data_IF_429839247557
#
_entry.id   IF_429839247557
#
_cell.length_a   1.000
_cell.length_b   1.000
_cell.length_c   1.000
_cell.angle_alpha   90.00
_cell.angle_beta   90.00
_cell.angle_gamma   90.00
#
_symmetry.space_group_name_H-M   'P 1'
#
loop_
_entity.id
_entity.type
_entity.pdbx_description
1 polymer ?
#
# COMPACT_ATOMS: atom_id res chain seq x y z
N UNK A 1 -11.21 -14.33 0.36
CA UNK A 1 -10.39 -14.39 1.04
C UNK A 1 -11.16 -14.84 2.54
N UNK A 2 -10.03 -15.74 3.41
CA UNK A 2 -10.76 -16.47 4.74
C UNK A 2 -10.69 -15.51 5.68
N UNK A 3 -9.56 -15.07 6.10
CA UNK A 3 -8.98 -14.31 7.32
C UNK A 3 -10.03 -13.17 7.78
N UNK A 4 -10.64 -13.72 8.35
CA UNK A 4 -11.64 -12.71 8.87
C UNK A 4 -11.30 -10.81 9.25
N UNK A 5 -9.66 -11.02 9.75
CA UNK A 5 -9.46 -9.24 10.24
C UNK A 5 -9.01 -8.89 8.95
N UNK A 6 -8.61 -9.50 8.08
CA UNK A 6 -8.33 -8.69 6.56
C UNK A 6 -9.69 -7.67 6.19
N UNK A 7 -8.68 -6.30 5.84
CA UNK A 7 -9.87 -5.14 5.41
C UNK A 7 -11.07 -5.74 4.28
N UNK A 8 -10.47 -6.67 3.80
CA UNK A 8 -11.24 -7.07 2.15
C UNK A 8 -11.58 -8.64 3.09
N UNK A 9 -11.52 -8.50 3.68
CA UNK A 9 -12.89 -10.07 4.26
C UNK A 9 -13.86 -9.54 4.05
N UNK A 10 -14.82 -10.77 3.67
CA UNK A 10 -16.29 -10.93 2.60
C UNK A 10 -16.61 -10.17 1.75
N UNK A 11 -14.97 -9.99 1.16
CA UNK A 11 -15.28 -8.75 -0.73
C UNK A 11 -15.24 -9.85 -1.57
N UNK A 12 -15.43 -9.47 -2.86
CA UNK A 12 -15.16 -10.58 -3.93
C UNK A 12 -13.93 -9.68 -4.49
N UNK A 13 -13.00 -10.45 -4.58
CA UNK A 13 -11.57 -9.85 -4.85
C UNK A 13 -11.07 -10.57 -6.67
N UNK A 14 -10.69 -10.27 -7.26
CA UNK A 14 -9.71 -10.43 -8.44
C UNK A 14 -8.18 -10.76 -8.07
N UNK A 15 -8.24 -12.10 -8.51
CA UNK A 15 -7.04 -12.71 -7.80
C UNK A 15 -6.15 -12.91 -8.71
N UNK A 16 -5.08 -12.46 -8.64
CA UNK A 16 -4.25 -12.94 -10.12
C UNK A 16 -3.03 -14.08 -9.43
N UNK A 17 -2.39 -15.01 -9.88
CA UNK A 17 -1.16 -15.92 -9.16
C UNK A 17 -0.05 -15.06 -9.39
N UNK A 18 0.66 -14.67 -8.39
CA UNK A 18 2.61 -13.90 -8.62
C UNK A 18 3.10 -14.18 -9.51
N UNK A 19 3.48 -13.05 -10.31
CA UNK A 19 4.11 -13.06 -11.40
C UNK A 19 5.41 -13.52 -11.17
N UNK A 20 6.22 -13.15 -10.19
CA UNK A 20 7.67 -13.47 -10.10
C UNK A 20 8.10 -14.81 -8.80
N UNK A 21 7.81 -15.24 -8.76
CA UNK A 21 7.51 -16.99 -8.85
C UNK A 21 7.83 -16.87 -7.15
N UNK A 22 7.24 -15.95 -5.82
CA UNK A 22 7.09 -16.08 -4.77
C UNK A 22 5.46 -16.63 -4.43
N UNK A 23 4.85 -17.52 -3.55
CA UNK A 23 4.45 -18.23 -3.39
C UNK A 23 2.63 -17.30 -2.74
N UNK A 24 2.59 -16.28 -3.05
CA UNK A 24 1.53 -15.26 -3.16
C UNK A 24 0.90 -15.04 -3.95
N UNK A 25 -0.47 -14.54 -3.53
CA UNK A 25 -1.48 -14.19 -4.50
C UNK A 25 -1.13 -12.78 -4.49
N UNK A 26 -1.54 -12.08 -5.89
CA UNK A 26 -2.11 -10.38 -6.04
C UNK A 26 -3.54 -10.52 -6.26
N UNK A 27 -3.87 -9.11 -5.22
CA UNK A 27 -5.69 -8.88 -5.40
C UNK A 27 -5.31 -7.68 -5.97
N UNK A 28 -6.40 -7.69 -6.84
CA UNK A 28 -6.55 -6.04 -7.10
C UNK A 28 -7.32 -5.61 -6.39
N UNK A 29 -7.67 -4.51 -5.89
CA UNK A 29 -8.88 -3.78 -5.48
C UNK A 29 -9.46 -2.47 -6.59
N UNK A 30 -10.25 -2.29 -6.10
CA UNK A 30 -10.95 -1.33 -6.94
C UNK A 30 -10.79 0.20 -6.58
N UNK A 31 -10.53 0.43 -5.19
CA UNK A 31 -10.62 1.27 -4.89
C UNK A 31 -9.25 2.36 -5.55
N UNK A 32 -8.93 1.75 -6.11
CA UNK A 32 -7.66 2.81 -6.81
C UNK A 32 -7.22 1.81 -8.20
N UNK A 33 -7.80 2.53 -9.36
CA UNK A 33 -7.28 1.82 -10.36
C UNK A 33 -5.71 1.74 -10.86
N UNK A 34 -5.15 0.26 -10.77
CA UNK A 34 -4.34 0.56 -11.13
C UNK A 34 -3.32 -0.19 -9.87
N UNK A 35 -3.55 -0.10 -8.47
CA UNK A 35 -3.66 -0.51 -7.24
C UNK A 35 -3.22 -1.97 -7.01
N UNK A 36 -2.41 -2.84 -6.74
CA UNK A 36 -2.40 -4.49 -6.87
C UNK A 36 -2.01 -4.48 -5.04
N UNK A 37 -2.22 -5.18 -4.61
CA UNK A 37 -1.64 -5.89 -3.05
C UNK A 37 -1.42 -7.26 -3.55
N UNK A 38 -0.29 -7.26 -2.89
CA UNK A 38 0.37 -8.54 -2.12
C UNK A 38 -0.47 -9.20 -1.40
N UNK A 39 -0.53 -10.27 -1.56
CA UNK A 39 -1.22 -11.23 0.10
C UNK A 39 -0.98 -12.42 0.22
N UNK A 40 -0.36 -12.77 1.31
CA UNK A 40 -0.27 -14.53 1.41
C UNK A 40 -1.14 -15.24 0.90
N UNK A 41 -1.27 -16.64 0.26
CA UNK A 41 -1.89 -17.96 -0.14
C UNK A 41 -2.83 -18.08 0.89
N UNK A 42 -2.14 -18.47 2.58
CA UNK A 42 -2.84 -18.80 3.72
C UNK A 42 -4.00 -18.30 3.90
N UNK A 43 -4.20 -16.55 3.92
CA UNK A 43 -5.15 -15.78 3.91
C UNK A 43 -6.34 -16.22 3.12
N UNK A 44 -6.26 -16.89 1.98
CA UNK A 44 -7.37 -17.60 1.06
C UNK A 44 -7.56 -18.93 1.70
N UNK A 45 -6.73 -19.66 2.58
CA UNK A 45 -7.14 -21.61 3.09
C UNK A 45 -7.90 -21.31 4.41
N UNK A 46 -9.18 -21.24 4.13
CA UNK A 46 -10.32 -21.47 5.40
C UNK A 46 -9.84 -22.98 6.83
N UNK A 47 -8.71 -23.67 5.98
CA UNK A 47 -8.75 -24.67 7.12
C UNK A 47 -7.62 -24.17 8.22
N UNK A 48 -6.48 -23.43 7.61
CA UNK A 48 -5.18 -22.09 7.55
C UNK A 48 -6.16 -21.52 8.68
N UNK A 49 -6.89 -20.67 8.51
CA UNK A 49 -7.61 -19.32 9.18
C UNK A 49 -8.42 -20.13 10.37
N UNK A 50 -9.15 -21.06 10.21
CA UNK A 50 -9.89 -21.86 11.26
C UNK A 50 -8.96 -22.69 12.30
N UNK A 51 -8.09 -22.53 12.14
CA UNK A 51 -6.72 -23.08 13.12
C UNK A 51 -6.16 -21.80 14.30
N UNK A 52 -6.73 -20.26 13.31
CA UNK A 52 -5.81 -19.34 14.30
C UNK A 52 -6.94 -18.58 15.05
N UNK A 53 -6.47 -18.89 16.25
CA UNK A 53 -6.56 -18.76 17.62
C UNK A 53 -6.24 -17.13 18.40
N UNK A 54 -6.64 -16.41 18.31
CA UNK A 54 -6.40 -14.93 19.49
C UNK A 54 -5.46 -15.35 20.46
N UNK A 55 -4.20 -14.62 20.66
CA UNK A 55 -3.58 -15.11 22.16
C UNK A 55 -4.00 -13.88 22.87
N UNK A 56 -4.04 -14.12 24.40
CA UNK A 56 -4.48 -13.30 24.73
C UNK A 56 -4.08 -11.63 24.55
N UNK A 57 -4.73 -10.82 24.96
CA UNK A 57 -4.16 -9.80 24.36
C UNK A 57 -3.40 -8.98 25.25
N UNK A 58 -2.01 -9.01 24.52
CA UNK A 58 -1.15 -8.07 25.01
C UNK A 58 -1.37 -6.43 24.83
N UNK A 59 -1.15 -5.99 25.80
CA UNK A 59 -1.04 -4.48 26.04
C UNK A 59 0.22 -4.23 27.15
N UNK A 60 1.46 -3.48 26.27
CA UNK A 60 1.92 -2.69 26.91
C UNK A 60 1.88 -1.25 27.23
N UNK A 61 1.50 -0.53 28.37
CA UNK A 61 1.53 0.36 28.44
C UNK A 61 2.56 1.48 28.00
N UNK A 62 4.26 0.94 28.05
CA UNK A 62 5.36 1.40 27.25
C UNK A 62 5.12 1.53 26.14
N UNK A 63 5.05 0.80 25.25
CA UNK A 63 4.71 0.46 23.71
C UNK A 63 3.43 1.29 23.56
N UNK A 64 2.44 1.46 23.96
CA UNK A 64 1.30 2.71 23.52
C UNK A 64 1.58 3.83 23.82
N UNK A 65 2.92 3.98 24.44
CA UNK A 65 3.59 5.49 24.57
C UNK A 65 4.62 5.84 24.06
N UNK A 66 5.57 4.90 23.42
CA UNK A 66 6.41 4.87 22.35
C UNK A 66 5.81 5.12 21.32
N UNK A 67 4.49 4.77 20.96
CA UNK A 67 3.48 4.70 19.30
C UNK A 67 2.99 6.16 19.78
N UNK A 68 2.53 6.88 20.49
CA UNK A 68 2.24 7.98 21.02
C UNK A 68 2.78 9.14 20.20
N UNK A 69 4.01 8.61 20.56
CA UNK A 69 5.12 9.46 20.71
C UNK A 69 5.91 9.63 18.80
N UNK A 70 6.10 8.27 18.54
CA UNK A 70 5.90 8.51 16.50
C UNK A 70 4.82 8.90 16.11
N UNK A 71 3.28 9.23 16.69
CA UNK A 71 2.31 9.59 15.64
C UNK A 71 2.70 10.78 15.62
N UNK A 72 3.03 11.34 16.89
CA UNK A 72 3.35 12.75 17.55
C UNK A 72 4.23 13.36 16.20
N UNK A 73 5.51 12.86 15.49
CA UNK A 73 6.58 12.96 15.15
C UNK A 73 5.91 12.61 13.62
N UNK A 74 5.36 12.04 13.55
CA UNK A 74 5.00 11.85 12.01
C UNK A 74 3.91 13.33 11.86
N UNK A 75 3.22 13.23 12.37
CA UNK A 75 2.14 14.16 11.88
C UNK A 75 2.92 15.90 11.88
N UNK A 76 4.09 16.02 12.81
CA UNK A 76 4.78 17.14 12.90
C UNK A 76 5.72 17.66 11.11
N UNK A 77 5.98 16.16 10.95
CA UNK A 77 6.90 16.02 9.41
C UNK A 77 5.20 16.04 8.43
N UNK A 78 4.25 15.51 8.24
CA UNK A 78 3.35 15.96 6.92
C UNK A 78 3.19 17.49 7.34
N UNK A 79 2.97 18.06 8.46
CA UNK A 79 2.71 19.63 8.23
C UNK A 79 3.95 20.44 7.60
N UNK A 80 5.33 19.90 7.39
CA UNK A 80 5.87 20.41 6.82
C UNK A 80 6.49 20.03 5.09
N UNK A 81 5.79 19.20 5.04
CA UNK A 81 6.57 18.61 3.53
C UNK A 81 4.92 18.77 1.70
N UNK A 82 5.02 20.09 2.04
CA UNK A 82 3.92 20.41 0.65
C UNK A 82 4.17 21.52 0.46
N UNK A 83 5.22 22.00 0.61
CA UNK A 83 5.39 23.34 -0.04
C UNK A 83 5.90 23.03 -1.83
N UNK A 84 5.26 22.73 -2.33
CA UNK A 84 5.52 22.60 -4.07
C UNK A 84 6.50 24.14 -4.47
N UNK A 85 7.41 23.86 -4.51
CA UNK A 85 7.80 24.77 -5.37
C UNK A 85 7.01 25.09 -6.78
N UNK A 86 6.81 26.07 -7.27
CA UNK A 86 6.47 26.12 -8.72
C UNK A 86 7.64 25.69 -9.72
N UNK A 87 7.05 24.73 -10.51
CA UNK A 87 8.21 24.28 -11.26
C UNK A 87 8.14 25.58 -12.55
N UNK A 88 9.64 25.89 -12.29
CA UNK A 88 9.86 27.14 -14.08
C UNK A 88 9.75 25.75 -15.19
N UNK A 89 8.58 26.19 -15.51
CA UNK A 89 8.29 25.56 -17.33
C UNK A 89 9.89 26.46 -17.71
N UNK A 90 10.41 25.68 -18.41
CA UNK A 90 11.56 25.83 -19.26
C UNK A 90 10.88 25.81 -20.61
N UNK A 91 10.54 26.75 -21.17
CA UNK A 91 10.16 27.24 -22.79
C UNK A 91 10.97 26.46 -24.34
N UNK A 92 10.95 25.27 -24.26
CA UNK A 92 12.21 24.46 -25.44
C UNK A 92 11.60 25.32 -26.59
N UNK A 93 12.89 26.24 -26.85
CA UNK A 93 12.95 27.37 -28.19
C UNK A 93 12.82 25.87 -29.49
N UNK A 94 12.10 26.59 -30.41
CA UNK A 94 12.07 25.70 -31.50
C UNK A 94 13.29 26.23 -32.44
N UNK A 95 14.14 25.03 -33.08
CA UNK A 95 15.00 25.13 -33.99
C UNK A 95 14.41 24.86 -35.11
N UNK A 96 13.74 26.30 -36.30
CA UNK A 96 13.58 25.85 -37.14
C UNK A 96 14.79 25.61 -38.40
N UNK A 97 15.04 24.07 -38.74
CA UNK A 97 15.49 24.09 -39.93
C UNK A 97 15.09 24.12 -41.41
N UNK A 98 15.64 25.13 -41.82
CA UNK A 98 15.41 25.58 -43.05
C UNK A 98 16.35 24.29 -44.01
N UNK A 99 15.18 23.50 -45.46
CA UNK A 99 15.84 22.87 -46.39
C UNK A 99 17.03 23.40 -46.83
N UNK A 100 18.30 23.13 -47.01
CA UNK A 100 18.82 23.18 -48.48
C UNK A 100 18.67 22.54 -50.00
N UNK A 101 18.54 22.98 -51.17
CA UNK A 101 17.49 22.70 -52.16
C UNK A 101 18.81 21.54 -52.44
#
# INVERSE_FOLDING_TARGET
MAYPWHPLFRRTLQVAPFRRGKDLKCIYTEERRGFSREVSNWMFDESYCAGMALGPPQVSIEGLNEFAAVLKLLGTTQASGARSRPSMKREKGRAEKTPIS
#
